data_IF_554312869479
#
_entry.id   IF_554312869479
#
_cell.length_a   1.000
_cell.length_b   1.000
_cell.length_c   1.000
_cell.angle_alpha   90.00
_cell.angle_beta   90.00
_cell.angle_gamma   90.00
#
_symmetry.space_group_name_H-M   'P 1'
#
loop_
_entity.id
_entity.type
_entity.pdbx_description
1 polymer ?
#
# COMPACT_ATOMS: atom_id res chain seq x y z
N UNK A 1 -3.66 35.50 -6.60
CA UNK A 1 -3.51 34.39 -7.35
C UNK A 1 -2.67 33.37 -6.41
N UNK A 2 -3.17 32.86 -5.47
CA UNK A 2 -2.71 31.97 -4.19
C UNK A 2 -3.98 31.26 -4.16
N UNK A 3 -4.46 30.24 -5.04
CA UNK A 3 -5.64 28.89 -4.41
C UNK A 3 -5.59 28.08 -5.12
N UNK A 4 -3.46 27.46 -4.66
CA UNK A 4 -2.84 25.92 -5.43
C UNK A 4 -2.52 25.57 -4.11
N UNK A 5 -1.88 25.94 -3.10
CA UNK A 5 -1.60 25.32 -2.02
C UNK A 5 -2.84 24.48 -1.30
N UNK A 6 -4.20 25.22 -1.00
CA UNK A 6 -4.96 24.35 -0.09
C UNK A 6 -5.63 23.34 -1.17
N UNK A 7 -5.91 23.33 -2.40
CA UNK A 7 -5.92 22.56 -3.40
C UNK A 7 -5.10 21.22 -3.34
N UNK A 8 -3.62 21.15 -3.19
CA UNK A 8 -2.55 20.55 -3.35
C UNK A 8 -2.67 19.33 -2.12
N UNK A 9 -2.85 20.26 -0.65
CA UNK A 9 -2.80 18.96 0.27
C UNK A 9 -4.07 17.99 -0.08
N UNK A 10 -5.17 18.97 -0.07
CA UNK A 10 -6.55 18.02 -0.62
C UNK A 10 -6.19 16.91 -1.58
N UNK A 11 -5.70 17.03 -2.85
CA UNK A 11 -5.31 16.06 -3.40
C UNK A 11 -4.43 14.87 -3.67
N UNK A 12 -3.14 15.57 -2.45
CA UNK A 12 -2.15 14.66 -1.87
C UNK A 12 -2.69 13.67 -0.78
N UNK A 13 -3.64 14.36 0.02
CA UNK A 13 -4.11 13.35 1.22
C UNK A 13 -5.27 12.20 -0.17
N UNK A 14 -6.16 11.93 -0.80
CA UNK A 14 -7.17 11.85 -1.34
C UNK A 14 -6.23 10.59 -2.22
N UNK A 15 -5.17 10.98 -2.53
CA UNK A 15 -3.76 9.93 -3.36
C UNK A 15 -3.27 9.14 -2.39
N UNK A 16 -2.65 9.30 -1.11
CA UNK A 16 -2.33 8.81 -0.11
C UNK A 16 -3.30 7.85 0.53
N UNK A 17 -4.65 8.27 0.78
CA UNK A 17 -5.48 7.32 1.00
C UNK A 17 -6.23 6.18 0.16
N UNK A 18 -6.25 6.43 -1.44
CA UNK A 18 -6.25 5.69 -2.24
C UNK A 18 -5.32 4.32 -2.15
N UNK A 19 -3.98 4.94 -1.91
CA UNK A 19 -2.75 3.91 -2.24
C UNK A 19 -2.69 3.28 -0.93
N UNK A 20 -3.28 3.66 0.89
CA UNK A 20 -3.20 2.46 1.69
C UNK A 20 -4.75 2.04 1.35
N UNK A 21 -5.50 2.09 0.70
CA UNK A 21 -6.92 1.11 0.39
C UNK A 21 -6.38 -0.16 -0.09
N UNK A 22 -5.71 0.44 -1.40
CA UNK A 22 -5.30 -0.50 -2.63
C UNK A 22 -4.53 -1.81 -1.83
N UNK A 23 -3.32 -0.94 -0.68
CA UNK A 23 -2.22 -1.68 -0.30
C UNK A 23 -3.03 -2.87 0.71
N UNK A 24 -3.88 -2.37 1.32
CA UNK A 24 -4.98 -3.09 2.18
C UNK A 24 -5.52 -4.22 1.36
N UNK A 25 -6.10 -3.79 0.00
CA UNK A 25 -6.24 -5.10 -0.14
C UNK A 25 -5.75 -6.59 -1.07
N UNK A 26 -4.31 -5.59 -1.55
CA UNK A 26 -3.41 -6.26 -2.36
C UNK A 26 -2.46 -7.07 -1.35
N UNK A 27 -2.46 -6.73 0.30
CA UNK A 27 -1.48 -7.49 1.20
C UNK A 27 -2.54 -9.09 1.50
N UNK A 28 -3.65 -9.28 1.88
CA UNK A 28 -4.34 -10.19 2.18
C UNK A 28 -5.25 -11.28 0.86
N UNK A 29 -4.88 -10.53 -0.22
CA UNK A 29 -6.42 -11.20 -1.35
C UNK A 29 -5.31 -11.89 -2.40
N UNK A 30 -4.57 -10.90 -3.15
CA UNK A 30 -4.03 -11.77 -4.68
C UNK A 30 -2.79 -12.71 -3.87
N UNK A 31 -2.17 -12.06 -2.80
CA UNK A 31 -0.81 -12.67 -1.98
C UNK A 31 -0.60 -14.68 -2.60
N UNK A 32 -2.14 -15.21 -1.78
CA UNK A 32 -2.64 -16.64 -1.80
C UNK A 32 -2.59 -17.28 -3.04
N UNK A 33 -2.11 -16.44 -4.27
CA UNK A 33 -2.89 -16.78 -5.65
C UNK A 33 -1.13 -17.40 -5.80
N UNK A 34 0.12 -16.32 -5.02
CA UNK A 34 1.30 -16.82 -5.76
C UNK A 34 1.99 -18.38 -4.98
N UNK A 35 0.91 -18.53 -3.86
CA UNK A 35 1.33 -19.66 -3.84
C UNK A 35 0.42 -21.12 -3.66
N UNK A 36 -0.76 -20.70 -3.96
CA UNK A 36 -2.21 -21.24 -4.46
C UNK A 36 -2.34 -21.09 -5.70
N UNK A 37 -2.33 -21.60 -6.65
CA UNK A 37 -2.38 -21.38 -8.40
C UNK A 37 -4.19 -22.10 -8.71
N UNK A 38 -4.76 -22.12 -7.53
CA UNK A 38 -6.45 -22.62 -7.93
C UNK A 38 -5.89 -24.20 -8.34
N UNK A 39 -7.15 -24.68 -8.49
CA UNK A 39 -7.63 -26.40 -8.32
C UNK A 39 -7.39 -26.79 -9.69
N UNK A 40 -7.16 -25.95 -10.45
CA UNK A 40 -6.85 -26.10 -12.15
C UNK A 40 -5.25 -25.97 -12.69
N UNK A 41 -4.61 -25.78 -11.45
CA UNK A 41 -3.09 -25.91 -11.51
C UNK A 41 -2.30 -27.36 -11.66
N UNK A 42 -2.44 -27.96 -13.25
CA UNK A 42 -1.12 -29.24 -12.88
C UNK A 42 0.38 -28.69 -13.45
N UNK A 43 0.37 -29.32 -11.97
CA UNK A 43 1.81 -28.78 -11.01
C UNK A 43 2.04 -29.20 -10.36
N UNK A 44 3.90 -29.44 -9.42
CA UNK A 44 4.06 -29.45 -7.97
C UNK A 44 3.46 -28.16 -7.17
N UNK A 45 2.87 -28.23 -6.14
CA UNK A 45 2.33 -27.06 -5.35
C UNK A 45 4.23 -26.66 -5.20
N UNK A 46 3.96 -25.58 -5.56
CA UNK A 46 5.35 -24.19 -4.70
C UNK A 46 5.47 -24.42 -3.81
N UNK A 47 5.86 -25.33 -2.92
CA UNK A 47 5.54 -25.52 -1.13
C UNK A 47 7.46 -24.62 -0.43
N UNK A 48 7.95 -25.12 -1.29
CA UNK A 48 9.32 -24.37 -0.58
C UNK A 48 9.66 -23.40 -0.46
N UNK A 49 9.29 -22.63 -1.97
CA UNK A 49 9.40 -21.43 -2.12
C UNK A 49 8.42 -20.46 -2.08
N UNK A 50 6.92 -20.70 -2.04
CA UNK A 50 5.82 -20.22 -2.05
C UNK A 50 6.06 -19.60 -0.48
N UNK A 51 6.42 -20.12 0.38
CA UNK A 51 5.65 -19.14 1.43
C UNK A 51 7.18 -18.18 1.89
N UNK A 52 8.15 -18.31 1.40
CA UNK A 52 8.87 -17.12 1.09
C UNK A 52 8.68 -15.82 0.72
N UNK A 53 8.13 -16.35 -0.40
CA UNK A 53 7.06 -15.31 -1.78
C UNK A 53 6.23 -14.62 -0.95
N UNK A 54 5.34 -15.13 -0.24
CA UNK A 54 4.00 -14.75 0.37
C UNK A 54 4.77 -13.43 1.55
N UNK A 55 5.49 -14.44 2.28
CA UNK A 55 6.36 -13.29 3.20
C UNK A 55 6.63 -12.20 2.57
N UNK A 56 7.44 -11.92 1.54
CA UNK A 56 7.98 -10.98 0.76
C UNK A 56 7.10 -10.19 0.41
N UNK A 57 5.61 -10.52 -0.28
CA UNK A 57 4.68 -9.78 -0.85
C UNK A 57 4.02 -9.11 -0.01
N UNK A 58 4.11 -9.72 1.39
CA UNK A 58 3.17 -9.08 2.65
C UNK A 58 3.63 -7.74 3.13
N UNK A 59 4.96 -8.32 3.14
CA UNK A 59 5.77 -6.82 3.91
C UNK A 59 6.43 -5.70 2.86
N UNK A 60 5.77 -6.32 1.77
CA UNK A 60 6.04 -5.50 0.59
C UNK A 60 5.24 -4.15 0.80
N UNK A 61 3.41 -4.79 1.03
CA UNK A 61 2.50 -3.90 1.08
C UNK A 61 2.32 -3.49 2.42
N UNK A 62 2.87 -4.01 3.47
CA UNK A 62 3.08 -3.53 4.52
C UNK A 62 4.23 -2.17 4.56
N UNK A 63 5.23 -2.10 3.73
CA UNK A 63 5.98 -1.25 3.54
C UNK A 63 5.67 -0.28 3.05
N UNK A 64 4.39 -0.48 1.63
CA UNK A 64 4.04 1.09 1.29
C UNK A 64 2.93 1.13 1.86
N UNK A 65 2.04 0.44 3.07
CA UNK A 65 1.76 1.13 4.35
C UNK A 65 2.41 2.26 4.85
N UNK A 66 3.22 1.83 5.53
CA UNK A 66 3.83 2.48 6.48
C UNK A 66 4.87 3.70 5.83
N UNK A 67 5.38 4.02 4.59
CA UNK A 67 5.61 5.30 3.35
C UNK A 67 4.90 5.75 3.58
N UNK A 68 3.14 5.54 3.22
CA UNK A 68 1.98 6.29 2.99
C UNK A 68 1.65 7.08 4.46
N UNK A 69 2.05 6.46 5.33
CA UNK A 69 1.61 6.78 6.82
C UNK A 69 2.65 7.96 6.98
N UNK A 70 3.66 7.80 6.70
CA UNK A 70 5.03 8.58 6.94
C UNK A 70 5.24 9.69 6.55
N UNK A 71 4.66 9.34 4.80
CA UNK A 71 4.08 11.01 3.53
C UNK A 71 2.99 11.68 4.58
N UNK A 72 2.27 11.07 5.10
CA UNK A 72 1.00 11.78 5.37
C UNK A 72 1.40 12.75 6.88
N UNK A 73 2.13 12.20 7.39
CA UNK A 73 2.62 12.44 8.62
C UNK A 73 3.51 13.87 7.69
N UNK A 74 4.65 13.80 7.50
CA UNK A 74 5.42 15.04 6.89
C UNK A 74 5.03 16.04 5.90
N UNK A 75 4.11 15.45 5.22
CA UNK A 75 3.39 16.70 4.39
C UNK A 75 2.01 16.81 4.57
N UNK A 76 0.96 16.33 5.21
CA UNK A 76 -0.45 16.76 5.63
C UNK A 76 -0.20 17.43 6.68
N UNK A 77 -0.03 16.42 7.52
CA UNK A 77 -0.27 16.56 9.06
C UNK A 77 0.97 18.29 9.56
N UNK A 78 2.24 17.51 9.42
CA UNK A 78 2.90 19.06 9.77
C UNK A 78 2.86 20.18 8.94
N UNK A 79 2.10 20.25 7.82
CA UNK A 79 1.54 21.70 7.03
C UNK A 79 0.57 21.98 7.80
N UNK A 80 -0.29 21.32 8.35
CA UNK A 80 -1.47 22.05 9.17
C UNK A 80 -0.90 22.91 10.62
N UNK A 81 -0.28 21.92 11.29
CA UNK A 81 0.83 23.00 12.20
C UNK A 81 1.51 24.30 12.14
N UNK A 82 1.62 24.40 10.86
CA UNK A 82 2.69 25.83 10.48
C UNK A 82 1.44 27.01 10.31
N UNK A 83 0.03 26.58 10.00
CA UNK A 83 -0.84 27.23 9.21
C UNK A 83 -1.54 28.16 10.26
N UNK A 84 -1.35 27.69 12.00
CA UNK A 84 -2.00 28.32 13.54
C UNK A 84 -1.10 28.86 14.08
#
# INVERSE_FOLDING_TARGET
MSDRSETGNKGLSIILTLVFILAMVMGPGPGVYLINPGPEHEGPAPTLIGLPIVYAWAVLWFGVQAVVLVTAYFTVWADQEEEE
#
